data_IF_222080313778
#
_entry.id   IF_222080313778
#
_cell.length_a   1.000
_cell.length_b   1.000
_cell.length_c   1.000
_cell.angle_alpha   90.00
_cell.angle_beta   90.00
_cell.angle_gamma   90.00
#
_symmetry.space_group_name_H-M   'P 1'
#
loop_
_entity.id
_entity.type
_entity.pdbx_description
1 polymer ?
#
# COMPACT_ATOMS: atom_id res chain seq x y z
N UNK A 1 -14.12 9.18 -14.16
CA UNK A 1 -13.36 9.12 -13.34
C UNK A 1 -11.58 9.45 -13.10
N UNK A 2 -11.03 10.01 -12.12
CA UNK A 2 -9.90 10.96 -12.44
C UNK A 2 -8.73 9.50 -12.59
N UNK A 3 -8.58 9.77 -13.60
CA UNK A 3 -7.28 8.13 -14.33
C UNK A 3 -6.06 9.35 -14.72
N UNK A 4 -6.15 9.91 -14.64
CA UNK A 4 -4.74 10.59 -14.92
C UNK A 4 -3.68 11.61 -13.85
N UNK A 5 -2.59 11.66 -13.68
CA UNK A 5 -1.69 11.96 -12.51
C UNK A 5 -2.09 13.45 -12.75
N UNK A 6 -2.21 14.15 -13.64
CA UNK A 6 -2.84 15.47 -14.13
C UNK A 6 -4.00 16.11 -13.07
N UNK A 7 -5.11 15.58 -13.11
CA UNK A 7 -6.38 15.24 -12.65
C UNK A 7 -6.21 15.37 -11.32
N UNK A 8 -5.14 14.61 -10.24
CA UNK A 8 -5.16 14.25 -9.01
C UNK A 8 -4.10 15.57 -8.04
N UNK A 9 -2.89 15.88 -8.86
CA UNK A 9 -2.53 16.86 -8.75
C UNK A 9 -3.07 18.62 -8.37
N UNK A 10 -4.26 18.51 -9.36
CA UNK A 10 -4.58 19.36 -9.71
C UNK A 10 -6.09 20.04 -8.56
N UNK A 11 -6.15 18.30 -8.34
CA UNK A 11 -7.32 18.44 -7.13
C UNK A 11 -7.17 17.98 -5.98
N UNK A 12 -6.01 17.83 -4.99
CA UNK A 12 -5.65 16.93 -4.14
C UNK A 12 -7.10 16.72 -3.26
N UNK A 13 -7.63 18.05 -2.41
CA UNK A 13 -9.11 17.50 -1.74
C UNK A 13 -9.36 16.83 -1.92
N UNK A 14 -10.38 16.97 -3.28
CA UNK A 14 -11.26 15.86 -4.00
C UNK A 14 -10.60 14.40 -4.11
N UNK A 15 -9.43 14.06 -4.62
CA UNK A 15 -8.49 12.91 -4.27
C UNK A 15 -8.88 12.27 -2.57
N UNK A 16 -8.24 13.32 -1.71
CA UNK A 16 -8.74 12.88 -0.40
C UNK A 16 -10.44 12.49 -0.29
N UNK A 17 -10.76 12.94 -0.33
CA UNK A 17 -12.44 13.06 0.13
C UNK A 17 -13.07 11.74 -0.37
N UNK A 18 -13.24 11.53 -1.50
CA UNK A 18 -12.72 10.45 -2.54
C UNK A 18 -12.74 9.24 -1.84
N UNK A 19 -11.52 9.66 -1.62
CA UNK A 19 -10.69 7.90 -1.08
C UNK A 19 -11.68 7.76 0.42
N UNK A 20 -11.84 8.48 1.27
CA UNK A 20 -12.01 8.38 2.45
C UNK A 20 -13.47 8.08 2.17
N UNK A 21 -14.45 8.31 1.39
CA UNK A 21 -16.01 8.26 1.17
C UNK A 21 -15.69 6.66 0.66
N UNK A 22 -14.59 6.14 0.16
CA UNK A 22 -14.51 4.91 -0.64
C UNK A 22 -14.33 4.16 0.59
N UNK A 23 -13.13 4.58 1.47
CA UNK A 23 -13.06 3.68 2.59
C UNK A 23 -13.93 3.38 3.78
N UNK A 24 -15.15 4.52 3.93
CA UNK A 24 -15.89 4.24 4.83
C UNK A 24 -16.99 3.13 4.04
N UNK A 25 -17.36 3.42 2.72
CA UNK A 25 -18.35 2.78 1.61
C UNK A 25 -17.99 0.97 2.11
N UNK A 26 -16.37 0.56 1.97
CA UNK A 26 -16.18 -0.26 2.21
C UNK A 26 -16.10 -1.35 4.09
N UNK A 27 -16.02 -0.36 4.89
CA UNK A 27 -15.98 -0.49 6.30
C UNK A 27 -17.76 -0.98 6.76
N UNK A 28 -18.64 0.18 5.53
CA UNK A 28 -20.13 -0.46 6.09
C UNK A 28 -21.17 -1.54 5.31
N UNK A 29 -20.31 -1.21 4.08
CA UNK A 29 -20.91 -2.24 3.09
C UNK A 29 -20.35 -2.50 1.95
N UNK A 30 -18.93 -3.64 1.92
CA UNK A 30 -18.47 -3.70 0.89
C UNK A 30 -19.10 -4.89 -0.01
N UNK A 31 -19.94 -5.30 -0.11
CA UNK A 31 -20.69 -5.99 -0.51
C UNK A 31 -21.01 -5.85 -2.24
N UNK A 32 -21.55 -4.11 -2.14
CA UNK A 32 -22.39 -3.97 -2.99
C UNK A 32 -21.02 -2.92 -4.18
N UNK A 33 -19.77 -2.54 -3.76
CA UNK A 33 -18.94 -2.26 -4.31
C UNK A 33 -17.75 -3.02 -4.71
N UNK A 34 -17.64 -4.69 -3.87
CA UNK A 34 -17.37 -5.38 -4.07
C UNK A 34 -17.71 -6.28 -5.33
N UNK A 35 -18.54 -6.42 -5.77
CA UNK A 35 -19.89 -6.36 -6.87
C UNK A 35 -19.53 -6.02 -8.10
N UNK A 36 -19.43 -4.57 -7.97
CA UNK A 36 -19.68 -3.47 -8.96
C UNK A 36 -18.15 -3.82 -9.93
N UNK A 37 -17.73 -3.58 -11.04
CA UNK A 37 -17.32 -3.76 -11.94
C UNK A 37 -15.82 -2.42 -11.82
N UNK A 38 -16.45 -1.03 -10.97
CA UNK A 38 -15.82 -0.17 -11.15
C UNK A 38 -14.66 -0.25 -9.80
N UNK A 39 -14.81 -1.60 -8.97
CA UNK A 39 -13.60 -1.39 -7.91
C UNK A 39 -12.26 -1.64 -8.74
N UNK A 40 -12.40 -2.20 -10.27
CA UNK A 40 -10.68 -1.90 -10.51
C UNK A 40 -10.28 -0.84 -10.79
N UNK A 41 -11.36 -0.49 -11.31
CA UNK A 41 -11.03 1.13 -11.65
C UNK A 41 -10.47 2.19 -10.39
N UNK A 42 -11.29 2.01 -9.56
CA UNK A 42 -10.84 2.49 -8.08
C UNK A 42 -9.78 1.59 -7.62
N UNK A 43 -9.42 0.84 -7.89
CA UNK A 43 -8.00 0.28 -7.11
C UNK A 43 -6.81 0.67 -8.13
N UNK A 44 -7.16 0.99 -9.75
CA UNK A 44 -5.92 1.22 -10.31
C UNK A 44 -6.02 3.19 -10.03
N UNK A 45 -6.61 4.01 -9.97
CA UNK A 45 -7.00 5.17 -9.78
C UNK A 45 -6.07 5.65 -8.49
N UNK A 46 -6.39 4.53 -7.40
CA UNK A 46 -5.36 4.77 -5.96
C UNK A 46 -3.84 4.30 -6.39
N UNK A 47 -3.63 3.71 -6.88
CA UNK A 47 -2.31 2.91 -7.42
C UNK A 47 -1.70 3.91 -8.24
N UNK A 48 -2.45 4.43 -9.11
CA UNK A 48 -1.86 5.68 -9.65
C UNK A 48 -1.58 6.78 -8.86
N UNK A 49 -2.08 7.54 -7.47
CA UNK A 49 -2.62 8.20 -6.38
C UNK A 49 -1.47 8.00 -5.15
N UNK A 50 -0.41 7.04 -5.30
CA UNK A 50 0.04 6.81 -5.00
C UNK A 50 1.58 7.64 -4.82
N UNK A 51 1.28 7.98 -5.84
CA UNK A 51 2.47 8.84 -6.64
C UNK A 51 2.24 10.57 -6.42
N UNK A 52 1.04 10.58 -5.92
CA UNK A 52 0.89 12.14 -5.07
C UNK A 52 1.80 12.42 -3.84
N UNK A 53 2.12 13.73 -3.69
CA UNK A 53 2.80 14.05 -2.85
C UNK A 53 2.18 15.12 -2.04
N UNK A 54 0.61 14.66 -1.53
CA UNK A 54 -0.09 15.55 -1.04
C UNK A 54 -0.47 14.13 0.34
N UNK A 55 -0.28 15.14 1.35
CA UNK A 55 -0.32 14.73 3.13
C UNK A 55 -1.78 13.81 3.60
N UNK A 56 -2.92 14.80 2.90
CA UNK A 56 -4.39 14.53 3.58
C UNK A 56 -4.81 12.82 2.45
N UNK A 57 -4.67 13.57 1.14
CA UNK A 57 -5.08 12.58 -0.08
C UNK A 57 -4.17 11.68 -0.08
N UNK A 58 -2.89 11.43 0.48
CA UNK A 58 -1.88 10.00 0.53
C UNK A 58 -2.87 9.37 2.04
N UNK A 59 -2.96 10.25 2.53
CA UNK A 59 -4.10 9.67 3.89
C UNK A 59 -5.30 8.64 3.09
N UNK A 60 -6.16 9.48 2.90
CA UNK A 60 -7.10 9.18 2.16
C UNK A 60 -7.11 7.80 1.05
N UNK A 61 -6.11 8.06 0.21
CA UNK A 61 -5.70 7.02 -0.57
C UNK A 61 -5.01 5.31 0.32
N UNK A 62 -4.26 5.63 1.51
CA UNK A 62 -3.84 4.39 2.04
C UNK A 62 -4.92 3.75 2.97
N UNK A 63 -5.71 4.67 3.31
CA UNK A 63 -7.02 4.34 4.32
C UNK A 63 -7.74 3.74 3.04
N UNK A 64 -8.23 3.84 2.17
CA UNK A 64 -9.04 3.08 1.26
C UNK A 64 -7.94 1.98 0.87
N UNK A 65 -6.70 1.42 0.74
CA UNK A 65 -6.30 0.65 0.24
C UNK A 65 -6.09 -0.62 1.54
N UNK A 66 -6.24 -0.05 2.85
CA UNK A 66 -6.23 -1.18 4.59
C UNK A 66 -7.51 -1.65 4.04
N UNK A 67 -8.65 -0.19 4.26
CA UNK A 67 -10.01 -1.05 4.22
C UNK A 67 -10.21 -2.06 2.94
N UNK A 68 -10.51 -1.89 1.99
CA UNK A 68 -10.14 -2.88 0.41
C UNK A 68 -9.74 -4.23 0.87
N UNK A 69 -8.44 -4.17 1.81
CA UNK A 69 -7.50 -5.61 1.94
C UNK A 69 -8.31 -6.46 2.85
N UNK A 70 -8.87 -5.19 4.04
CA UNK A 70 -9.90 -5.64 5.47
C UNK A 70 -10.79 -6.51 4.60
N UNK A 71 -11.58 -6.04 3.82
CA UNK A 71 -12.77 -7.16 3.49
C UNK A 71 -12.50 -8.72 3.38
N UNK A 72 -11.27 -9.18 2.79
CA UNK A 72 -10.92 -9.91 2.34
C UNK A 72 -10.18 -10.79 3.57
N UNK A 73 -10.09 -10.60 5.02
CA UNK A 73 -9.60 -10.88 6.09
C UNK A 73 -10.70 -11.15 7.14
N UNK A 74 -10.46 -12.69 7.39
CA UNK A 74 -11.60 -12.95 8.35
C UNK A 74 -11.45 -12.72 10.02
N UNK A 75 -12.25 -12.34 10.10
CA UNK A 75 -12.38 -11.70 11.61
C UNK A 75 -13.41 -11.99 12.29
N UNK A 76 -13.65 -12.01 13.73
CA UNK A 76 -15.20 -12.36 14.44
C UNK A 76 -16.56 -11.16 13.95
N UNK A 77 -15.57 -9.98 13.39
CA UNK A 77 -17.01 -9.28 12.82
C UNK A 77 -17.09 -8.53 11.27
N UNK A 78 -16.49 -10.11 10.37
CA UNK A 78 -16.14 -10.26 9.22
C UNK A 78 -16.38 -11.66 8.59
N UNK A 79 -17.57 -11.85 9.06
CA UNK A 79 -18.24 -13.31 8.68
C UNK A 79 -18.60 -13.43 6.85
N UNK A 80 -18.48 -12.15 6.19
CA UNK A 80 -18.66 -13.03 4.45
C UNK A 80 -17.16 -12.68 4.29
N UNK A 81 -16.17 -12.60 5.01
CA UNK A 81 -14.63 -12.32 4.72
C UNK A 81 -13.89 -13.40 2.93
N UNK A 82 -14.83 -14.54 3.10
CA UNK A 82 -14.77 -15.54 2.27
C UNK A 82 -14.86 -15.16 0.93
N UNK A 83 -16.69 -14.53 0.94
CA UNK A 83 -17.46 -14.42 -0.10
C UNK A 83 -16.75 -12.53 -0.67
N UNK A 84 -16.31 -12.05 -0.27
CA UNK A 84 -15.48 -10.84 -0.45
C UNK A 84 -14.63 -10.78 -0.84
N UNK A 85 -12.87 -12.26 -0.12
CA UNK A 85 -12.16 -12.66 -1.13
C UNK A 85 -12.18 -13.05 -2.35
N UNK A 86 -13.37 -13.91 -2.44
CA UNK A 86 -13.48 -14.63 -4.13
C UNK A 86 -13.97 -13.24 -5.02
N UNK A 87 -14.23 -12.12 -4.67
CA UNK A 87 -14.40 -10.94 -5.40
C UNK A 87 -13.09 -10.24 -5.61
N UNK A 88 -12.66 -10.26 -4.33
CA UNK A 88 -11.28 -9.22 -4.71
C UNK A 88 -10.07 -10.12 -5.18
N UNK A 89 -9.83 -11.01 -5.24
CA UNK A 89 -8.94 -11.78 -5.77
C UNK A 89 -8.43 -11.48 -7.22
N UNK A 90 -9.43 -11.43 -8.05
CA UNK A 90 -9.09 -10.80 -9.58
C UNK A 90 -8.34 -9.77 -9.64
N UNK A 91 -9.11 -8.88 -8.77
CA UNK A 91 -8.16 -7.31 -8.76
C UNK A 91 -7.08 -7.50 -7.84
N UNK A 92 -6.81 -8.15 -7.09
CA UNK A 92 -4.96 -8.60 -6.40
C UNK A 92 -4.16 -9.13 -7.18
N UNK A 93 -5.06 -10.02 -8.49
CA UNK A 93 -4.16 -10.90 -9.40
C UNK A 93 -3.73 -10.17 -10.11
N UNK A 94 -4.49 -9.24 -10.67
CA UNK A 94 -4.66 -8.18 -11.78
C UNK A 94 -3.30 -7.07 -11.40
N UNK A 95 -3.61 -6.38 -9.89
CA UNK A 95 -3.14 -4.84 -9.56
C UNK A 95 -2.23 -5.02 -8.47
N UNK A 96 -2.09 -5.97 -7.75
CA UNK A 96 -1.42 -6.59 -6.56
C UNK A 96 0.03 -6.23 -6.96
N UNK A 97 0.73 -6.61 -8.12
CA UNK A 97 2.28 -6.29 -8.33
C UNK A 97 2.47 -4.75 -8.15
N UNK A 98 1.53 -4.00 -9.01
CA UNK A 98 1.67 -2.44 -8.98
C UNK A 98 1.37 -1.99 -7.82
N UNK A 99 0.10 -2.60 -6.97
CA UNK A 99 0.27 -1.75 -5.64
C UNK A 99 1.31 -2.08 -4.38
N UNK A 100 1.68 -2.79 -4.47
CA UNK A 100 2.95 -3.36 -3.72
C UNK A 100 4.04 -2.84 -4.42
N UNK A 101 4.22 -2.48 -6.03
CA UNK A 101 5.61 -1.98 -6.20
C UNK A 101 5.01 -0.17 -5.79
N UNK A 102 4.23 0.40 -5.89
CA UNK A 102 3.90 1.99 -5.61
C UNK A 102 4.29 1.99 -3.89
N UNK A 103 3.73 0.62 -2.80
CA UNK A 103 4.59 0.81 -1.75
C UNK A 103 5.86 0.83 -1.42
N UNK A 104 6.21 -0.22 -2.39
CA UNK A 104 8.02 -0.51 -1.99
C UNK A 104 8.80 1.12 -2.68
N UNK A 105 8.02 1.56 -3.56
CA UNK A 105 8.81 2.78 -3.76
C UNK A 105 8.26 3.83 -3.38
N UNK A 106 7.62 3.93 -2.40
CA UNK A 106 7.36 4.84 -0.83
C UNK A 106 8.31 4.60 -0.39
N UNK A 107 8.33 3.01 0.44
CA UNK A 107 9.68 3.11 1.09
C UNK A 107 11.03 3.48 1.00
N UNK A 108 11.08 3.24 -0.30
CA UNK A 108 12.75 3.47 -0.95
C UNK A 108 12.68 5.11 -1.08
N UNK A 109 11.82 5.73 -0.41
CA UNK A 109 12.03 7.46 -0.34
C UNK A 109 11.02 8.19 -1.63
N UNK A 110 10.37 7.60 -2.60
CA UNK A 110 9.25 8.25 -3.31
C UNK A 110 7.98 9.07 -2.45
N UNK A 111 8.06 8.51 -1.84
CA UNK A 111 7.31 9.68 -0.72
C UNK A 111 7.74 10.12 0.54
N UNK A 112 7.49 11.22 1.05
CA UNK A 112 7.46 11.64 2.22
C UNK A 112 7.24 10.22 3.39
N UNK A 113 7.89 10.53 4.74
CA UNK A 113 8.19 10.19 5.78
C UNK A 113 6.54 9.75 6.53
N UNK A 114 5.54 10.47 6.48
CA UNK A 114 4.64 10.82 6.43
C UNK A 114 4.25 9.42 6.09
N UNK A 115 3.71 9.07 4.50
CA UNK A 115 3.33 8.08 3.96
C UNK A 115 3.45 6.49 4.81
N UNK A 116 4.31 6.70 5.10
CA UNK A 116 4.83 5.29 6.01
C UNK A 116 4.58 4.46 7.03
N UNK A 117 4.18 5.66 8.07
CA UNK A 117 3.42 5.31 9.27
C UNK A 117 3.15 6.69 10.19
N UNK A 118 1.84 7.19 9.59
CA UNK A 118 1.34 8.30 10.17
C UNK A 118 0.02 7.78 11.34
N UNK A 119 0.85 7.47 12.46
CA UNK A 119 -0.01 6.60 13.18
C UNK A 119 -1.64 7.47 13.46
N UNK A 120 -1.99 9.00 13.20
CA UNK A 120 -2.84 9.86 13.27
C UNK A 120 -3.74 9.75 12.13
N UNK A 121 -3.31 9.16 10.78
CA UNK A 121 -3.85 9.90 9.44
C UNK A 121 -4.60 8.19 8.97
N UNK A 122 -4.69 7.42 10.01
CA UNK A 122 -6.29 6.82 9.30
C UNK A 122 -5.75 5.73 8.44
N UNK A 123 -4.45 5.60 7.66
CA UNK A 123 -3.79 4.95 6.48
C UNK A 123 -2.54 4.86 6.09
N UNK A 124 -1.62 4.06 6.47
CA UNK A 124 0.24 4.18 6.04
C UNK A 124 0.55 2.76 5.28
N UNK A 125 1.46 2.92 4.62
CA UNK A 125 2.22 2.05 3.84
C UNK A 125 2.30 0.91 4.06
N UNK A 126 2.77 1.14 5.50
CA UNK A 126 3.02 -0.05 6.41
C UNK A 126 2.11 -0.72 6.65
N UNK A 127 1.16 -0.24 7.12
CA UNK A 127 -0.38 -0.95 7.12
C UNK A 127 -0.57 -1.34 5.97
N UNK A 128 -0.80 -0.90 4.90
CA UNK A 128 -1.45 -1.74 3.65
C UNK A 128 -0.28 -3.15 3.70
N UNK A 129 0.89 -3.11 3.83
CA UNK A 129 1.68 -4.07 3.56
C UNK A 129 1.23 -5.47 4.54
N UNK A 130 1.14 -4.22 5.49
CA UNK A 130 1.21 -6.15 6.83
C UNK A 130 -0.78 -6.59 6.69
N UNK A 131 -1.77 -5.54 6.22
CA UNK A 131 -2.74 -6.47 6.01
C UNK A 131 -2.90 -7.46 5.01
N UNK A 132 -1.86 -6.74 3.26
CA UNK A 132 -1.77 -7.82 2.20
C UNK A 132 -0.92 -9.15 2.83
N UNK A 133 0.12 -8.74 3.89
CA UNK A 133 0.69 -10.27 4.64
C UNK A 133 -0.05 -11.31 4.93
N UNK A 134 -1.51 -10.63 6.09
CA UNK A 134 -2.48 -11.27 6.77
C UNK A 134 -3.11 -11.77 5.78
N UNK A 135 -3.85 -11.14 4.64
CA UNK A 135 -4.46 -11.70 4.14
C UNK A 135 -4.03 -13.17 3.02
N UNK A 136 -3.00 -12.78 2.19
CA UNK A 136 -2.24 -13.93 1.89
C UNK A 136 -0.49 -13.56 1.73
N UNK A 137 -0.33 -14.09 2.20
CA UNK A 137 1.92 -13.84 2.27
C UNK A 137 2.53 -14.75 1.10
N UNK A 138 1.83 -15.82 0.62
CA UNK A 138 2.06 -16.12 -0.50
C UNK A 138 2.33 -15.10 -1.47
N UNK A 139 1.08 -14.27 -1.63
CA UNK A 139 1.01 -13.38 -2.76
C UNK A 139 1.72 -11.98 -2.20
N UNK A 140 1.85 -11.76 -0.90
CA UNK A 140 2.45 -10.67 -0.88
C UNK A 140 4.14 -11.04 -1.11
N UNK A 141 4.50 -11.77 -1.29
CA UNK A 141 6.18 -12.34 -1.27
C UNK A 141 6.30 -12.05 -2.66
N UNK A 142 5.39 -12.94 -3.25
CA UNK A 142 5.23 -12.79 -4.84
C UNK A 142 5.54 -11.38 -5.52
N UNK A 143 4.98 -10.44 -5.14
CA UNK A 143 4.94 -9.27 -5.31
C UNK A 143 5.78 -8.37 -4.74
N UNK A 144 6.23 -8.32 -3.84
CA UNK A 144 7.33 -8.00 -2.65
C UNK A 144 8.67 -8.12 -3.37
N UNK A 145 9.36 -9.26 -3.59
CA UNK A 145 10.37 -9.68 -3.96
C UNK A 145 10.68 -9.13 -5.21
N UNK A 146 10.69 -8.92 -6.05
CA UNK A 146 10.58 -8.23 -7.51
C UNK A 146 10.53 -6.85 -7.37
N UNK A 147 9.84 -5.92 -6.58
CA UNK A 147 9.45 -4.79 -6.05
C UNK A 147 10.59 -4.33 -5.31
N UNK A 148 11.02 -4.94 -4.34
CA UNK A 148 12.07 -4.59 -3.34
C UNK A 148 13.89 -4.97 -4.36
N UNK A 149 13.64 -6.01 -5.57
CA UNK A 149 14.94 -5.92 -6.80
C UNK A 149 14.86 -4.83 -7.18
N UNK A 150 13.72 -3.93 -8.03
CA UNK A 150 14.14 -3.00 -8.80
C UNK A 150 14.88 -1.67 -8.03
N UNK A 151 14.84 -1.93 -6.25
CA UNK A 151 15.59 -0.85 -5.80
C UNK A 151 17.23 -0.57 -6.15
N UNK A 152 17.25 0.73 -6.48
CA UNK A 152 18.90 0.91 -7.22
C UNK A 152 19.92 0.16 -6.41
N UNK A 153 21.06 -0.51 -6.74
CA UNK A 153 21.92 -1.28 -5.89
C UNK A 153 22.67 -0.20 -5.10
N UNK A 154 22.47 1.09 -5.45
CA UNK A 154 23.27 2.51 -4.88
C UNK A 154 22.60 2.79 -3.77
N UNK A 155 21.01 2.26 -3.58
CA UNK A 155 20.21 2.38 -2.44
C UNK A 155 20.14 1.45 -1.60
N UNK A 156 19.88 0.82 -1.55
CA UNK A 156 20.17 -0.95 -1.49
C UNK A 156 20.84 -1.78 -1.58
N UNK A 157 21.50 -2.39 -1.39
CA UNK A 157 22.61 -3.68 -2.02
C UNK A 157 21.42 -4.97 -1.80
N UNK A 158 22.60 -6.17 -2.55
CA UNK A 158 21.41 -7.20 -2.70
C UNK A 158 21.10 -7.89 -1.70
N UNK A 159 22.42 -8.31 -0.70
CA UNK A 159 22.34 -8.56 0.31
C UNK A 159 21.49 -7.61 1.35
N UNK A 160 21.14 -6.19 1.78
CA UNK A 160 20.06 -5.89 2.42
C UNK A 160 18.40 -5.67 2.11
N UNK A 161 18.42 -6.32 0.52
CA UNK A 161 17.47 -6.51 0.73
C UNK A 161 16.84 -7.46 0.62
N UNK A 162 17.82 -8.64 0.39
CA UNK A 162 17.37 -10.08 0.88
C UNK A 162 16.66 -10.21 2.27
N UNK A 163 17.59 -9.10 3.12
CA UNK A 163 17.60 -9.21 4.73
C UNK A 163 16.47 -8.86 4.53
N UNK A 164 15.99 -7.32 4.68
CA UNK A 164 15.13 -6.92 4.59
C UNK A 164 13.72 -7.74 4.39
N UNK A 165 13.54 -8.57 3.05
CA UNK A 165 12.14 -9.13 2.50
C UNK A 165 12.31 -10.17 3.96
N UNK A 166 13.38 -11.02 4.10
CA UNK A 166 13.41 -12.31 5.19
C UNK A 166 12.91 -11.48 6.41
N UNK A 167 13.05 -10.59 6.93
CA UNK A 167 12.78 -10.31 8.20
C UNK A 167 11.66 -9.64 8.16
N UNK A 168 10.79 -9.15 7.04
CA UNK A 168 9.90 -8.89 6.65
C UNK A 168 8.79 -9.96 7.08
N UNK A 169 8.98 -11.13 5.76
CA UNK A 169 8.38 -12.08 5.91
C UNK A 169 8.14 -13.10 6.97
N UNK A 170 8.89 -12.68 8.02
CA UNK A 170 9.17 -13.31 9.64
C UNK A 170 8.80 -13.04 10.86
N UNK A 171 8.08 -11.51 10.77
CA UNK A 171 7.48 -11.13 11.51
C UNK A 171 6.21 -11.68 12.02
N UNK A 172 5.76 -11.64 13.02
CA UNK A 172 4.12 -12.22 13.82
C UNK A 172 3.86 -10.90 14.46
N UNK A 173 4.57 -9.96 14.70
CA UNK A 173 3.76 -8.67 15.17
C UNK A 173 3.95 -7.52 14.90
N UNK A 174 2.80 -6.89 14.62
CA UNK A 174 2.67 -5.50 13.55
C UNK A 174 3.73 -4.24 13.75
N UNK A 175 3.61 -4.20 15.33
CA UNK A 175 4.88 -2.99 15.39
C UNK A 175 5.94 -3.42 14.58
N UNK A 176 6.62 -4.73 15.38
CA UNK A 176 7.55 -5.66 14.81
C UNK A 176 8.00 -5.48 13.05
N UNK A 177 6.61 -5.58 12.42
CA UNK A 177 6.83 -5.48 10.70
C UNK A 177 6.80 -4.11 10.55
N UNK A 178 6.03 -2.72 11.07
CA UNK A 178 6.28 -1.92 10.66
C UNK A 178 7.83 -0.99 11.17
N UNK A 179 8.77 -1.23 12.17
CA UNK A 179 9.67 -1.15 12.22
C UNK A 179 10.96 -1.84 11.35
N UNK A 180 10.69 -2.88 11.01
CA UNK A 180 11.34 -3.72 9.80
C UNK A 180 11.33 -2.80 8.42
N UNK A 181 9.65 -2.32 8.05
CA UNK A 181 9.79 -1.35 7.12
C UNK A 181 10.35 0.22 7.47
N UNK A 182 10.43 0.65 8.39
CA UNK A 182 10.98 1.73 8.55
C UNK A 182 12.60 1.57 8.91
N UNK A 183 13.03 0.79 9.15
CA UNK A 183 14.57 0.28 9.29
C UNK A 183 15.02 0.68 7.78
N UNK A 184 14.76 0.11 6.94
CA UNK A 184 14.53 0.03 5.35
C UNK A 184 14.40 1.13 4.68
N UNK A 185 13.47 2.10 4.94
CA UNK A 185 13.58 3.31 4.89
C UNK A 185 14.23 4.12 5.15
N UNK A 186 14.81 4.31 6.19
CA UNK A 186 15.54 4.85 6.73
C UNK A 186 17.05 4.56 6.08
N UNK A 187 18.05 3.95 6.30
CA UNK A 187 18.85 3.27 4.93
C UNK A 187 18.51 3.19 3.68
N UNK A 188 17.23 3.64 3.15
CA UNK A 188 17.58 4.04 1.72
C UNK A 188 17.28 5.39 1.53
N UNK A 189 16.52 6.09 2.41
CA UNK A 189 16.71 7.63 2.84
C UNK A 189 18.02 8.63 2.76
N UNK A 190 18.73 7.74 3.81
CA UNK A 190 20.31 8.15 4.14
C UNK A 190 21.05 7.92 2.91
N UNK A 191 20.63 6.99 1.76
CA UNK A 191 21.61 6.85 0.78
C UNK A 191 21.44 7.60 -0.24
N UNK A 192 19.98 7.44 -0.43
CA UNK A 192 19.43 8.55 -1.95
C UNK A 192 19.91 10.05 -1.36
N UNK A 193 20.11 10.59 -0.22
CA UNK A 193 20.83 12.17 -0.02
C UNK A 193 21.91 12.18 -0.36
N UNK A 194 23.00 11.07 -0.01
CA UNK A 194 24.60 11.23 0.08
C UNK A 194 24.58 10.97 -1.58
N UNK A 195 23.70 10.81 -2.92
CA UNK A 195 24.01 10.38 -3.90
C UNK A 195 23.60 12.03 -4.89
N UNK A 196 22.52 13.03 -4.09
CA UNK A 196 22.18 14.17 -4.47
C UNK A 196 23.36 15.09 -4.14
N UNK A 197 24.38 14.71 -3.65
CA UNK A 197 25.42 15.75 -2.83
C UNK A 197 26.94 15.39 -3.73
N UNK A 198 27.31 14.64 -4.72
CA UNK A 198 28.22 14.49 -5.77
C UNK A 198 27.98 14.89 -7.11
#
# INVERSE_FOLDING_TARGET
>A
MMQTFDQYTAMPDLVEEYFFFIARFLSYCPGPLLASPVVDTIVQGGIVGLQLRHREAQSGILTFFEELVSTGIETPHNKQAAEYMARLEPVLAARGAALVGGLVGAVAGALPAYALDDRDAGGSAAGVLWKLFHLSEPALRTWLVPAVNQISASVATVAEKEEFTTKLMNQADRDRFCDVIYDFARLCHQRSRKWHQR
#
